data_IF_135600455304
#
_entry.id   IF_135600455304
#
_cell.length_a   1.000
_cell.length_b   1.000
_cell.length_c   1.000
_cell.angle_alpha   90.00
_cell.angle_beta   90.00
_cell.angle_gamma   90.00
#
_symmetry.space_group_name_H-M   'P 1'
#
loop_
_entity.id
_entity.type
_entity.pdbx_description
1 polymer ?
#
# COMPACT_ATOMS: atom_id res chain seq x y z
N UNK A 1 -12.79 15.01 6.46
CA UNK A 1 -12.16 15.57 5.57
C UNK A 1 -11.04 14.68 4.73
N UNK A 2 -10.97 14.86 3.30
CA UNK A 2 -10.17 13.68 2.85
C UNK A 2 -8.55 14.45 2.23
N UNK A 3 -8.09 13.98 3.22
CA UNK A 3 -6.66 14.50 3.26
C UNK A 3 -5.86 13.54 2.15
N UNK A 4 -5.54 14.44 1.20
CA UNK A 4 -5.05 13.84 0.01
C UNK A 4 -3.07 13.98 -0.60
N UNK A 5 -2.83 12.65 0.27
CA UNK A 5 -1.61 12.98 0.33
C UNK A 5 -0.42 12.32 -0.88
N UNK A 6 0.26 12.92 -1.09
CA UNK A 6 1.23 12.70 -2.44
C UNK A 6 2.69 11.67 -2.34
N UNK A 7 2.10 10.25 -2.41
CA UNK A 7 3.35 9.99 -2.66
C UNK A 7 3.62 9.01 -3.73
N UNK A 8 5.06 8.30 -3.92
CA UNK A 8 5.89 7.61 -4.97
C UNK A 8 5.74 6.55 -4.54
N UNK A 9 5.42 5.30 -5.79
CA UNK A 9 5.44 4.04 -5.31
C UNK A 9 5.83 3.33 -7.07
N UNK A 10 6.96 2.86 -6.81
CA UNK A 10 8.37 2.60 -7.92
C UNK A 10 8.41 3.40 -8.94
N UNK A 11 8.50 4.82 -8.69
CA UNK A 11 8.65 6.14 -9.00
C UNK A 11 7.45 6.13 -10.23
N UNK A 12 6.30 5.77 -9.98
CA UNK A 12 5.33 6.48 -9.98
C UNK A 12 4.31 7.12 -9.23
N UNK A 13 4.37 8.60 -9.52
CA UNK A 13 3.54 9.87 -8.94
C UNK A 13 1.88 9.14 -8.69
N UNK A 14 1.52 9.14 -7.00
CA UNK A 14 0.00 8.37 -6.62
C UNK A 14 -0.49 9.07 -5.62
N UNK A 15 -1.91 9.87 -5.88
CA UNK A 15 -2.49 10.58 -4.76
C UNK A 15 -3.41 9.48 -4.30
N UNK A 16 -3.13 9.67 -3.45
CA UNK A 16 -3.91 8.61 -2.29
C UNK A 16 -4.53 9.32 -0.98
N UNK A 17 -5.85 8.76 -0.46
CA UNK A 17 -6.23 9.35 1.06
C UNK A 17 -4.77 8.70 2.32
N UNK A 18 -4.95 9.92 3.03
CA UNK A 18 -4.19 9.47 4.12
C UNK A 18 -4.84 8.21 5.34
N UNK A 19 -5.47 8.19 5.06
CA UNK A 19 -6.02 6.87 5.26
C UNK A 19 -6.41 5.46 4.74
N UNK A 20 -5.71 5.34 3.09
CA UNK A 20 -5.72 4.41 2.61
C UNK A 20 -5.01 3.25 2.71
N UNK A 21 -5.32 2.38 2.90
CA UNK A 21 -4.39 1.07 2.92
C UNK A 21 -3.13 1.35 1.39
N UNK A 22 -2.14 0.81 1.58
CA UNK A 22 -0.50 0.92 0.12
C UNK A 22 -1.46 0.40 -0.39
N UNK A 23 -2.04 -1.36 -0.20
CA UNK A 23 -2.22 -2.04 -1.39
C UNK A 23 -3.55 -1.56 -2.42
N UNK A 24 -4.32 -0.64 -1.69
CA UNK A 24 -5.37 0.11 -2.47
C UNK A 24 -4.47 1.19 -3.32
N UNK A 25 -3.87 2.02 -2.41
CA UNK A 25 -2.82 2.97 -3.53
C UNK A 25 -2.02 2.35 -4.23
N UNK A 26 -1.55 1.25 -4.20
CA UNK A 26 -0.58 0.85 -5.32
C UNK A 26 -1.37 0.49 -6.41
N UNK A 27 -2.48 -0.51 -6.25
CA UNK A 27 -3.72 -0.58 -6.92
C UNK A 27 -3.87 0.58 -8.19
N UNK A 28 -3.81 1.63 -7.54
CA UNK A 28 -4.38 3.05 -7.99
C UNK A 28 -3.28 3.66 -9.30
N UNK A 29 -1.98 2.98 -9.13
CA UNK A 29 -0.97 3.31 -10.07
C UNK A 29 -0.69 1.94 -11.01
N UNK A 30 -1.73 0.92 -11.09
CA UNK A 30 -1.25 -0.32 -11.96
C UNK A 30 -0.56 -1.32 -11.33
N UNK A 31 0.03 -0.72 -9.98
CA UNK A 31 1.01 -1.98 -9.36
C UNK A 31 -0.15 -2.78 -8.82
N UNK A 32 -0.12 -4.12 -8.94
CA UNK A 32 -0.64 -5.08 -8.49
C UNK A 32 0.34 -5.97 -6.97
N UNK A 33 -0.09 -5.44 -5.59
CA UNK A 33 0.86 -6.22 -5.01
C UNK A 33 -0.73 -7.89 -4.14
N UNK A 34 0.46 -8.61 -4.39
CA UNK A 34 0.05 -10.01 -4.22
C UNK A 34 -0.59 -10.06 -3.41
N UNK A 35 -1.55 -10.35 -2.67
CA UNK A 35 -2.21 -10.27 -1.08
C UNK A 35 -3.25 -12.06 -1.03
N UNK A 36 -3.60 -12.60 0.14
CA UNK A 36 -4.23 -13.17 0.43
C UNK A 36 -5.45 -13.06 1.71
N UNK A 37 -4.19 -12.78 2.56
CA UNK A 37 -4.88 -12.45 4.16
C UNK A 37 -5.67 -10.87 4.07
N UNK A 38 -5.87 -9.99 2.97
CA UNK A 38 -6.25 -8.83 3.07
C UNK A 38 -7.38 -8.84 1.73
N UNK A 39 -8.69 -8.07 2.30
CA UNK A 39 -9.51 -8.13 1.54
C UNK A 39 -10.27 -6.72 1.46
N UNK A 40 -10.48 -5.97 0.64
CA UNK A 40 -11.16 -4.56 0.67
C UNK A 40 -11.97 -4.31 1.28
N UNK A 41 -12.07 -3.05 2.05
CA UNK A 41 -12.94 -2.59 3.58
C UNK A 41 -12.61 -3.45 4.65
N UNK A 42 -11.57 -4.50 4.39
CA UNK A 42 -11.51 -5.29 6.01
C UNK A 42 -10.19 -5.09 6.65
N UNK A 43 -9.77 -5.08 7.77
CA UNK A 43 -8.70 -4.89 8.06
C UNK A 43 -7.72 -5.97 8.24
N UNK A 44 -6.54 -5.98 7.13
CA UNK A 44 -5.36 -7.27 6.92
C UNK A 44 -4.59 -7.50 8.17
N UNK A 45 -4.99 -8.84 8.02
CA UNK A 45 -4.03 -9.47 9.10
C UNK A 45 -2.62 -9.86 9.11
N UNK A 46 -2.22 -9.61 7.82
CA UNK A 46 -0.56 -9.98 7.84
C UNK A 46 -0.47 -11.12 7.68
N UNK A 47 -1.12 -12.30 7.73
CA UNK A 47 -0.50 -13.66 7.64
C UNK A 47 0.31 -14.16 6.63
N UNK A 48 -0.35 -13.69 5.32
CA UNK A 48 0.38 -14.35 4.00
C UNK A 48 1.53 -13.60 3.78
N UNK A 49 2.01 -12.54 4.26
CA UNK A 49 3.58 -12.08 4.25
C UNK A 49 3.77 -11.76 2.92
N UNK A 50 2.97 -11.75 1.68
CA UNK A 50 3.11 -11.97 0.16
C UNK A 50 2.96 -9.92 -0.25
N UNK A 51 2.65 -9.61 0.88
CA UNK A 51 2.17 -7.80 0.30
C UNK A 51 3.58 -6.94 1.16
N UNK A 52 4.99 -8.00 1.20
CA UNK A 52 5.87 -7.14 1.46
C UNK A 52 6.14 -6.52 0.67
N UNK A 53 6.64 -5.27 1.07
CA UNK A 53 7.37 -4.01 0.64
C UNK A 53 8.28 -3.28 0.97
N UNK A 54 9.47 -3.01 0.68
CA UNK A 54 9.97 -1.99 0.60
C UNK A 54 9.90 -0.09 0.95
N UNK A 55 10.41 0.60 2.12
CA UNK A 55 9.83 1.92 2.52
C UNK A 55 11.21 2.23 2.25
N UNK A 56 11.38 3.93 1.86
CA UNK A 56 12.52 4.01 1.74
C UNK A 56 12.76 5.09 3.06
N UNK A 57 13.97 4.61 3.43
CA UNK A 57 13.87 5.46 4.92
C UNK A 57 13.50 4.59 6.07
N UNK A 58 13.23 3.09 6.28
CA UNK A 58 12.61 1.78 6.67
C UNK A 58 13.63 1.03 6.93
N UNK A 59 14.24 0.28 7.53
CA UNK A 59 15.35 -0.58 7.85
C UNK A 59 15.08 -2.18 7.44
N UNK A 60 13.71 -2.55 7.53
CA UNK A 60 13.04 -3.78 7.43
C UNK A 60 12.01 -3.61 6.31
N UNK A 61 11.15 -4.58 5.60
CA UNK A 61 10.66 -4.58 4.53
C UNK A 61 8.68 -4.55 5.59
N UNK A 62 8.12 -3.73 5.12
CA UNK A 62 6.60 -3.60 5.75
C UNK A 62 5.39 -4.07 4.95
N UNK A 63 4.20 -4.68 5.47
CA UNK A 63 3.26 -5.69 5.12
C UNK A 63 1.94 -3.96 5.33
#
# INVERSE_FOLDING_TARGET
MADTVKLTIDGKEVRARADMNLIDAAETAGIHIPNLCYLKGLKGSGACRLCLVEIEGLKSPMT
#
